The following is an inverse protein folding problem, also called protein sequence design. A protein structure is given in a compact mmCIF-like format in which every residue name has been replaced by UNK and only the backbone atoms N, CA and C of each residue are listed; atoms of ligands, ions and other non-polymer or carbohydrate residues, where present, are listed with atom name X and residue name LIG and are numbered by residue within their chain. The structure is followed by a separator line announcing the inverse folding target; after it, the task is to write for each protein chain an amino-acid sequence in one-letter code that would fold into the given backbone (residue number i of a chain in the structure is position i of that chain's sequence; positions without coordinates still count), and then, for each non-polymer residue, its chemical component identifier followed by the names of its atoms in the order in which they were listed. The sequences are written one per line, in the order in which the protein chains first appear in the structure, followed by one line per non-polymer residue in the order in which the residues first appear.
data_IF_376244795784
#
_entry.id   IF_376244795784
#
_cell.length_a   1.000
_cell.length_b   1.000
_cell.length_c   1.000
_cell.angle_alpha   90.00
_cell.angle_beta   90.00
_cell.angle_gamma   90.00
#
_symmetry.space_group_name_H-M   'P 1'
#
loop_
_entity.id
_entity.type
_entity.pdbx_description
1 polymer ?
#
# COMPACT_ATOMS: atom_id res chain seq x y z
N UNK A 1 -9.60 -15.24 -4.05
CA UNK A 1 -9.64 -13.52 -5.04
C UNK A 1 -8.77 -12.77 -4.35
N UNK A 2 -8.23 -12.28 -4.58
CA UNK A 2 -7.09 -12.59 -5.71
C UNK A 2 -5.51 -12.73 -5.33
N UNK A 3 -4.54 -13.71 -6.13
CA UNK A 3 -3.23 -13.71 -6.47
C UNK A 3 -2.69 -12.41 -7.25
N UNK A 4 -2.32 -11.15 -6.64
CA UNK A 4 -2.15 -9.83 -7.67
C UNK A 4 -0.94 -10.34 -8.62
N UNK A 5 -0.19 -11.16 -8.17
CA UNK A 5 1.13 -11.93 -8.66
C UNK A 5 0.82 -13.24 -8.87
N UNK A 6 1.43 -13.60 -10.18
CA UNK A 6 1.01 -15.20 -10.99
C UNK A 6 2.80 -14.98 -11.33
N UNK A 7 3.65 -15.91 -10.81
CA UNK A 7 4.61 -15.79 -11.60
C UNK A 7 5.92 -14.87 -11.97
N UNK A 8 5.24 -14.10 -10.77
CA UNK A 8 6.30 -12.40 -10.79
C UNK A 8 5.38 -11.47 -11.65
N UNK A 9 4.80 -11.35 -12.16
CA UNK A 9 3.88 -10.38 -13.03
C UNK A 9 2.65 -10.34 -12.13
N UNK A 10 2.63 -8.63 -12.63
CA UNK A 10 1.42 -8.02 -12.27
C UNK A 10 0.29 -8.24 -13.39
N UNK A 11 -1.17 -8.41 -12.36
CA UNK A 11 -2.24 -8.25 -13.66
C UNK A 11 -1.90 -7.31 -15.06
N UNK A 12 -1.18 -6.14 -14.76
CA UNK A 12 -0.57 -5.06 -16.06
C UNK A 12 0.57 -5.83 -16.67
N UNK A 13 0.86 -7.48 -16.39
CA UNK A 13 2.28 -7.77 -17.50
C UNK A 13 3.56 -6.72 -16.87
N UNK A 14 3.49 -6.26 -16.11
CA UNK A 14 4.58 -5.47 -15.32
C UNK A 14 5.44 -6.32 -14.53
N UNK A 15 7.09 -6.29 -14.20
CA UNK A 15 7.56 -7.27 -13.49
C UNK A 15 7.30 -6.36 -12.04
N UNK A 16 6.99 -6.94 -10.84
CA UNK A 16 6.41 -6.92 -9.53
C UNK A 16 7.20 -7.73 -8.57
N UNK A 17 6.62 -6.88 -7.40
CA UNK A 17 6.83 -7.65 -5.91
C UNK A 17 5.73 -7.56 -5.02
N UNK A 18 5.54 -8.52 -4.22
CA UNK A 18 4.39 -8.35 -2.63
C UNK A 18 4.80 -8.35 -1.88
N UNK A 19 4.24 -7.84 -1.00
CA UNK A 19 4.80 -7.66 0.54
C UNK A 19 2.53 -8.03 0.84
N UNK A 20 2.86 -8.45 2.12
CA UNK A 20 1.40 -9.07 3.02
C UNK A 20 2.10 -8.84 4.59
N UNK A 21 1.31 -7.54 5.21
CA UNK A 21 0.99 -7.80 6.76
C UNK A 21 -0.29 -8.54 7.02
N UNK A 22 -0.36 -9.54 8.10
CA UNK A 22 -1.53 -10.41 8.08
C UNK A 22 -1.72 -10.34 9.82
N UNK A 23 -3.13 -10.39 9.79
CA UNK A 23 -3.07 -10.01 11.62
C UNK A 23 -3.18 -8.10 12.11
N UNK A 24 -3.24 -7.26 11.28
CA UNK A 24 -2.82 -6.37 11.77
C UNK A 24 -3.90 -5.81 12.28
N UNK A 25 -3.55 -4.86 13.99
CA UNK A 25 -4.51 -4.70 14.96
C UNK A 25 -5.08 -3.25 14.52
N UNK A 26 -5.28 -2.86 13.44
CA UNK A 26 -6.24 -1.88 12.89
C UNK A 26 -7.01 -2.27 12.10
N UNK A 27 -8.31 -1.00 12.20
CA UNK A 27 -9.71 -1.02 11.52
C UNK A 27 -9.15 -1.39 10.11
N UNK A 28 -9.77 -2.41 9.06
CA UNK A 28 -9.99 -1.94 7.94
C UNK A 28 -10.19 -0.63 6.99
N UNK A 29 -11.08 0.00 7.91
CA UNK A 29 -11.64 1.28 7.02
C UNK A 29 -10.60 2.30 7.48
N UNK A 30 -9.73 2.20 8.49
CA UNK A 30 -8.49 2.96 9.07
C UNK A 30 -7.21 3.26 7.84
N UNK A 31 -6.95 1.67 7.42
CA UNK A 31 -6.11 1.40 6.98
C UNK A 31 -6.03 1.86 5.49
N UNK A 32 -7.32 1.37 5.06
CA UNK A 32 -7.72 1.96 3.75
C UNK A 32 -7.68 3.50 3.50
N UNK A 33 -7.74 4.36 3.99
CA UNK A 33 -7.90 5.78 4.04
C UNK A 33 -6.02 6.08 3.93
N UNK A 34 -5.51 5.37 4.25
CA UNK A 34 -3.90 5.90 4.29
C UNK A 34 -3.55 5.31 2.90
N UNK A 35 -3.81 3.73 2.33
CA UNK A 35 -3.68 3.11 1.45
C UNK A 35 -4.13 3.71 0.37
N UNK A 36 -4.69 4.53 0.30
CA UNK A 36 -6.15 5.54 -0.68
C UNK A 36 -4.69 6.21 -1.15
N UNK A 37 -3.83 7.30 -0.44
CA UNK A 37 -3.27 8.09 -0.36
C UNK A 37 -1.87 7.92 -1.53
N UNK A 38 -1.12 6.54 -1.34
CA UNK A 38 -0.07 6.22 -1.90
C UNK A 38 -0.29 5.37 -3.41
N UNK A 39 -1.31 4.96 -3.23
CA UNK A 39 -1.69 4.38 -4.66
C UNK A 39 -1.30 4.78 -5.45
N UNK A 40 -0.82 4.40 -6.65
CA UNK A 40 -0.30 4.81 -8.17
C UNK A 40 0.35 5.59 -7.98
N UNK A 41 1.30 6.00 -6.81
CA UNK A 41 2.40 7.33 -6.28
C UNK A 41 4.09 6.24 -6.69
N UNK A 42 4.67 6.76 -6.93
CA UNK A 42 5.97 6.17 -6.78
C UNK A 42 6.60 5.53 -5.74
N UNK A 43 7.68 4.82 -5.41
CA UNK A 43 7.68 4.24 -4.40
C UNK A 43 8.75 4.78 -3.00
N UNK A 44 8.99 5.92 -3.59
CA UNK A 44 9.72 6.90 -2.92
C UNK A 44 8.91 7.80 -2.12
N UNK A 45 8.34 8.11 -3.24
CA UNK A 45 7.12 9.16 -2.89
C UNK A 45 6.12 8.91 -1.81
N UNK A 46 5.83 7.38 -1.99
CA UNK A 46 4.91 6.87 -1.17
C UNK A 46 5.49 6.50 0.38
N UNK A 47 6.82 6.28 0.65
CA UNK A 47 7.29 5.96 1.84
C UNK A 47 7.65 7.23 2.52
N UNK A 48 7.76 8.32 1.93
CA UNK A 48 7.34 9.89 2.21
C UNK A 48 6.68 10.19 2.24
N UNK A 49 5.05 10.20 1.46
CA UNK A 49 4.02 10.33 2.43
C UNK A 49 3.87 10.02 3.54
N UNK A 50 3.83 8.13 3.48
CA UNK A 50 3.61 8.00 4.75
C UNK A 50 4.54 7.84 6.15
N UNK A 51 5.59 8.11 6.02
CA UNK A 51 6.63 9.02 7.00
C UNK A 51 6.45 10.37 7.63
N UNK A 52 5.03 10.95 6.84
CA UNK A 52 4.83 12.20 7.60
C UNK A 52 3.26 11.94 7.94
N UNK A 53 2.74 10.86 7.33
CA UNK A 53 1.24 11.32 7.59
C UNK A 53 0.56 10.70 9.08
N UNK A 54 -0.05 11.56 9.42
CA UNK A 54 -0.34 11.86 11.07
C UNK A 54 -1.36 10.33 11.36
N UNK A 55 -1.67 9.73 10.77
CA UNK A 55 -2.78 8.85 10.83
C UNK A 55 -1.73 7.57 11.67
N UNK A 56 -2.25 6.94 12.71
CA UNK A 56 -1.51 5.54 13.36
C UNK A 56 -1.57 4.41 12.35
N UNK A 57 -2.26 4.45 11.16
CA UNK A 57 -1.89 3.11 10.69
C UNK A 57 -0.85 3.39 9.27
N UNK A 58 -0.42 4.71 9.53
CA UNK A 58 0.63 4.84 8.59
C UNK A 58 1.97 3.80 8.38
N UNK A 59 2.38 3.83 10.13
CA UNK A 59 3.68 2.98 10.35
C UNK A 59 3.53 1.36 9.59
N UNK A 60 2.16 0.70 10.27
CA UNK A 60 2.19 -0.52 9.25
C UNK A 60 2.20 -0.48 7.94
N UNK A 61 1.30 0.53 7.41
CA UNK A 61 1.90 0.45 5.95
C UNK A 61 3.14 0.69 5.09
N UNK A 62 3.48 1.40 5.89
CA UNK A 62 5.06 2.18 5.85
C UNK A 62 5.67 0.84 5.64
N UNK A 63 5.93 -0.14 6.31
CA UNK A 63 6.30 -1.55 6.55
C UNK A 63 6.36 -2.51 5.74
N UNK A 64 5.06 -2.38 5.18
CA UNK A 64 4.85 -3.20 3.92
C UNK A 64 5.48 -2.66 3.03
N UNK A 65 4.94 -1.34 2.46
CA UNK A 65 5.95 -0.69 1.35
C UNK A 65 7.59 -0.64 1.38
N UNK A 66 8.10 -0.57 2.57
CA UNK A 66 9.22 -0.55 2.48
C UNK A 66 9.77 -2.24 1.81
N UNK A 67 9.17 -3.46 2.91
CA UNK A 67 9.37 -4.30 2.51
C UNK A 67 9.06 -5.03 1.03
N UNK A 68 7.61 -4.84 0.17
CA UNK A 68 7.59 -4.25 -1.21
C UNK A 68 8.96 -4.23 -1.96
N UNK A 69 9.63 -3.19 -1.71
CA UNK A 69 10.42 -2.21 -2.11
C UNK A 69 11.85 -3.60 -2.23
N UNK A 70 11.78 -3.94 -0.70
CA UNK A 70 13.02 -4.70 -0.84
C UNK A 70 13.18 -5.85 -1.32
N UNK A 71 12.13 -6.97 -1.39
CA UNK A 71 11.82 -7.95 -2.13
C UNK A 71 11.63 -7.60 -3.96
N UNK A 72 11.55 -6.66 -4.44
CA UNK A 72 11.53 -6.17 -5.86
C UNK A 72 13.00 -5.99 -6.14
N UNK A 73 13.96 -5.64 -5.11
CA UNK A 73 15.23 -5.62 -5.52
C UNK A 73 16.05 -6.56 -5.19
N UNK A 74 15.83 -7.75 -4.21
CA UNK A 74 16.79 -8.48 -3.88
C UNK A 74 16.40 -9.77 -4.38
N UNK A 75 14.70 -9.88 -4.98
CA UNK A 75 14.23 -11.11 -5.31
C UNK A 75 14.62 -11.30 -7.45
N UNK A 76 14.00 -9.78 -7.49
CA UNK A 76 13.89 -9.51 -9.09
C UNK A 76 15.25 -8.23 -9.87
N UNK A 77 15.79 -8.24 -8.94
CA UNK A 77 16.85 -7.41 -9.33
C UNK A 77 16.36 -5.90 -9.98
N UNK A 78 15.06 -5.27 -9.27
CA UNK A 78 14.49 -4.46 -10.03
C UNK A 78 14.94 -3.28 -9.24
N UNK A 79 15.09 -1.97 -10.35
CA UNK A 79 15.74 -0.83 -9.74
C UNK A 79 14.65 -0.25 -9.23
N UNK A 80 14.53 0.54 -7.44
CA UNK A 80 13.74 0.86 -6.83
C UNK A 80 13.62 2.58 -7.09
N UNK A 81 14.37 3.00 -8.07
CA UNK A 81 13.73 4.09 -8.65
C UNK A 81 12.45 4.15 -9.81
N UNK A 82 12.84 2.96 -10.39
CA UNK A 82 11.17 2.40 -11.33
C UNK A 82 10.07 1.91 -10.09
N UNK A 83 10.25 1.90 -9.38
CA UNK A 83 9.36 1.08 -8.91
C UNK A 83 7.93 1.87 -8.46
N UNK A 84 6.95 1.68 -9.03
CA UNK A 84 5.01 2.17 -8.35
C UNK A 84 4.50 1.56 -7.81
N UNK A 85 4.38 1.79 -6.89
CA UNK A 85 2.55 0.91 -6.07
C UNK A 85 1.24 1.30 -6.94
N UNK A 86 1.59 -0.39 -7.62
CA UNK A 86 -0.05 -0.69 -8.81
C UNK A 86 -0.75 -0.83 -7.94
N UNK A 87 -0.83 -1.70 -7.25
CA UNK A 87 -2.11 -2.72 -6.44
C UNK A 87 -1.88 -2.52 -4.96
N UNK A 88 -2.45 -1.73 -4.18
CA UNK A 88 -2.86 -1.90 -2.59
C UNK A 88 -4.21 -2.02 -2.29
N UNK A 89 -4.44 -2.95 -1.33
CA UNK A 89 -5.33 -3.80 -0.93
C UNK A 89 -5.67 -4.19 0.76
N UNK A 90 -6.58 -3.98 1.45
CA UNK A 90 -7.15 -4.06 2.87
C UNK A 90 -8.10 -4.76 2.88
N UNK A 91 -8.04 -6.47 3.25
CA UNK A 91 -8.77 -7.16 3.10
C UNK A 91 -9.41 -7.32 5.22
N UNK A 92 -10.60 -7.46 5.46
CA UNK A 92 -10.86 -8.14 6.89
C UNK A 92 -10.47 -9.15 7.44
N UNK A 93 -10.03 -8.96 8.50
CA UNK A 93 -9.35 -10.20 9.02
C UNK A 93 -10.08 -10.56 9.95
N UNK A 94 -9.78 -11.29 10.88
CA UNK A 94 -10.32 -12.33 11.86
C UNK A 94 -10.64 -10.91 13.22
N UNK A 95 -12.25 -11.30 13.28
CA UNK A 95 -13.13 -10.20 14.39
C UNK A 95 -12.72 -10.77 15.77
N UNK A 96 -12.08 -10.37 16.70
CA UNK A 96 -12.51 -10.81 18.02
C UNK A 96 -13.33 -10.23 18.86
N UNK A 97 -14.53 -10.65 19.10
CA UNK A 97 -15.53 -10.22 20.42
C UNK A 97 -15.12 -10.30 21.72
N UNK A 98 -15.60 -8.94 22.42
CA UNK A 98 -15.56 -8.95 23.86
C UNK A 98 -16.82 -8.55 24.21
N UNK A 99 -17.68 -8.64 25.35
CA UNK A 99 -18.71 -8.07 25.90
C UNK A 99 -18.34 -6.74 27.22
N UNK A 100 -19.03 -5.80 26.57
CA UNK A 100 -19.36 -4.49 27.54
C UNK A 100 -20.54 -4.85 28.34
N UNK A 101 -20.75 -4.73 29.74
CA UNK A 101 -21.58 -4.44 30.38
C UNK A 101 -22.30 -2.97 30.39
N UNK A 102 -24.13 -2.70 30.18
CA UNK A 102 -24.48 -1.97 30.43
C UNK A 102 -25.61 -1.80 31.26
N UNK A 103 -26.32 -0.57 31.30
CA UNK A 103 -27.35 -0.30 32.09
C UNK A 103 -28.52 -1.38 32.01
N UNK A 104 -29.33 -1.47 32.88
CA UNK A 104 -30.12 -2.50 32.65
C UNK A 104 -29.90 -3.94 32.58
N UNK A 105 -28.87 -4.10 32.70
CA UNK A 105 -28.27 -5.57 32.72
C UNK A 105 -28.16 -5.93 31.49
N UNK A 106 -27.97 -4.65 30.53
CA UNK A 106 -27.66 -5.38 28.74
C UNK A 106 -26.29 -5.79 28.96
N UNK A 107 -26.06 -6.47 27.63
CA UNK A 107 -25.33 -7.29 27.08
C UNK A 107 -24.13 -6.57 25.79
N UNK A 108 -23.21 -5.33 25.91
CA UNK A 108 -22.84 -4.87 24.93
C UNK A 108 -22.26 -5.38 23.96
N UNK A 109 -21.92 -5.83 22.64
CA UNK A 109 -20.95 -6.72 22.07
C UNK A 109 -19.61 -5.15 21.68
N UNK A 110 -17.89 -5.34 21.42
CA UNK A 110 -16.94 -4.77 21.36
C UNK A 110 -16.38 -5.44 20.09
N UNK A 111 -16.38 -4.83 19.26
CA UNK A 111 -15.73 -5.92 18.00
C UNK A 111 -14.44 -4.94 17.87
N UNK A 112 -13.33 -5.95 17.74
CA UNK A 112 -11.80 -5.35 17.94
C UNK A 112 -11.52 -6.15 16.67
N UNK A 113 -11.58 -5.80 15.52
CA UNK A 113 -11.61 -5.81 14.35
C UNK A 113 -10.06 -5.72 13.99
N UNK A 114 -9.56 -7.11 13.16
CA UNK A 114 -7.98 -6.53 11.94
C UNK A 114 -7.93 -6.55 11.17
N UNK A 115 -6.88 -6.61 10.36
CA UNK A 115 -6.50 -6.37 9.11
C UNK A 115 -5.75 -7.23 8.08
N UNK A 116 -5.77 -7.57 7.24
CA UNK A 116 -4.74 -8.21 6.06
C UNK A 116 -4.31 -6.89 5.33
N UNK A 117 -3.17 -6.54 4.98
CA UNK A 117 -2.56 -5.46 4.46
C UNK A 117 -1.88 -5.73 3.25
N UNK A 118 -2.17 -5.81 1.89
CA UNK A 118 -1.50 -6.09 0.68
C UNK A 118 -0.99 -5.36 0.13
N UNK A 119 0.33 -4.81 -0.78
CA UNK A 119 0.85 -4.26 -1.34
C UNK A 119 1.74 -4.92 -2.75
N UNK A 120 1.26 -4.40 -3.75
CA UNK A 120 2.11 -4.41 -5.02
C UNK A 120 2.77 -3.63 -5.83
N UNK A 121 3.94 -3.90 -5.79
CA UNK A 121 4.71 -2.81 -6.56
C UNK A 121 5.19 -3.31 -7.98
N UNK A 122 5.13 -2.59 -8.58
CA UNK A 122 5.44 -3.04 -10.17
C UNK A 122 6.67 -1.84 -10.63
N UNK A 123 7.83 -2.61 -11.72
CA UNK A 123 8.51 -1.74 -12.21
C UNK A 123 7.37 -0.91 -13.57
N UNK A 124 7.61 0.15 -13.30
CA UNK A 124 7.36 1.22 -14.49
C UNK A 124 8.51 1.79 -15.17
N UNK A 125 8.80 0.97 -16.46
CA UNK A 125 9.72 1.74 -17.23
C UNK A 125 9.72 3.55 -17.62
N UNK A 126 10.60 4.07 -17.55
CA UNK A 126 10.33 5.94 -17.48
C UNK A 126 9.82 5.68 -18.78
N UNK A 127 8.37 6.40 -19.51
CA UNK A 127 7.95 6.44 -20.89
C UNK A 127 9.11 7.18 -21.34
N UNK A 128 9.47 6.94 -22.83
CA UNK A 128 10.17 7.96 -23.13
C UNK A 128 9.99 8.77 -24.34
N UNK A 129 8.91 9.64 -24.14
CA UNK A 129 7.69 10.21 -24.32
C UNK A 129 7.15 11.61 -23.87
N UNK A 130 7.90 12.30 -23.15
CA UNK A 130 7.46 13.75 -23.45
C UNK A 130 8.89 14.63 -23.28
N UNK A 131 9.67 14.68 -23.91
CA UNK A 131 10.31 15.63 -24.65
C UNK A 131 9.59 16.46 -24.17
N UNK A 132 9.85 17.55 -23.09
CA UNK A 132 9.29 18.76 -22.79
C UNK A 132 9.54 19.66 -23.53
N UNK A 133 8.99 19.98 -24.42
CA UNK A 133 8.80 21.25 -25.69
C UNK A 133 9.52 22.51 -24.92
N UNK A 134 10.39 22.41 -25.65
CA UNK A 134 11.57 24.14 -25.62
C UNK A 134 10.40 25.13 -25.93
N UNK A 135 9.98 25.50 -24.96
CA UNK A 135 9.53 26.82 -24.70
C UNK A 135 10.89 27.84 -25.39
N UNK A 136 10.57 27.77 -26.79
CA UNK A 136 11.57 28.86 -27.03
C UNK A 136 11.20 30.60 -26.22
N UNK A 137 11.87 31.02 -26.07
CA UNK A 137 11.71 32.09 -24.76
C UNK A 137 11.11 33.30 -26.12
N UNK A 138 10.02 33.86 -25.91
CA UNK A 138 9.86 34.76 -26.46
C UNK A 138 10.21 36.96 -25.92
N UNK A 139 11.02 36.49 -26.20
CA UNK A 139 11.83 38.22 -25.99
C UNK A 139 10.98 38.95 -25.83
N UNK A 140 10.67 39.91 -25.18
CA UNK A 140 10.02 41.47 -25.48
C UNK A 140 10.94 42.19 -24.26
#
# INVERSE_FOLDING_TARGET
MADALVDGVTRSGLAGARASARYVRVSPTKARRVIDLVRGRSASEALDILRFAPQAASEDVYKVVASAVANAEHNHGLDPATLWVGEAFVDEGPTLKRIRPRAQGRAYRIRKRTSHITVVVESRPPVAGTRGAKSTGRAR
#
